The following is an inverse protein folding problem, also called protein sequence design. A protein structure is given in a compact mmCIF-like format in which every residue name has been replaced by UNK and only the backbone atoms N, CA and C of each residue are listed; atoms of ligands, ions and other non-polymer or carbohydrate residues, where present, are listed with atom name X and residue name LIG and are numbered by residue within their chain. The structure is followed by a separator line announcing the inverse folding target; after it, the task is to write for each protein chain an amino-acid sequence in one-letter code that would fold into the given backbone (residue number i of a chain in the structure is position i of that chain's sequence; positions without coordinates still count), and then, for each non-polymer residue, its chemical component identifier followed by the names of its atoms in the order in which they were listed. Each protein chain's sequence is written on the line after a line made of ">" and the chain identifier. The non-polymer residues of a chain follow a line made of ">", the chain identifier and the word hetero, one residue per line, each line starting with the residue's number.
data_IF_593209562498
#
_entry.id   IF_593209562498
#
_cell.length_a   1.000
_cell.length_b   1.000
_cell.length_c   1.000
_cell.angle_alpha   90.00
_cell.angle_beta   90.00
_cell.angle_gamma   90.00
#
_symmetry.space_group_name_H-M   'P 1'
#
loop_
_entity.id
_entity.type
_entity.pdbx_description
1 polymer ?
#
# COMPACT_ATOMS: atom_id res chain seq x y z
N UNK A 1 -4.06 8.58 -7.61
CA UNK A 1 -4.49 7.49 -8.31
C UNK A 1 -4.21 6.10 -7.42
N UNK A 2 -4.87 4.82 -7.74
CA UNK A 2 -4.46 3.70 -7.14
C UNK A 2 -3.76 2.73 -8.35
N UNK A 3 -3.18 1.46 -8.16
CA UNK A 3 -3.08 0.89 -8.99
C UNK A 3 -3.39 -0.48 -8.29
N UNK A 4 -3.41 -1.45 -9.97
CA UNK A 4 -3.41 -3.32 -9.31
C UNK A 4 -3.21 -4.08 -10.39
N UNK A 5 -2.26 -4.96 -10.23
CA UNK A 5 -1.81 -5.97 -10.86
C UNK A 5 -2.79 -7.35 -10.78
N UNK A 6 -3.03 -7.45 -12.15
CA UNK A 6 -4.28 -8.61 -12.50
C UNK A 6 -4.02 -9.62 -12.69
N UNK A 7 -2.67 -9.97 -12.72
CA UNK A 7 -2.09 -11.11 -13.20
C UNK A 7 -1.03 -11.89 -12.36
N UNK A 8 -0.72 -11.11 -11.13
CA UNK A 8 0.27 -11.48 -10.04
C UNK A 8 0.06 -10.68 -8.83
N UNK A 9 0.44 -11.09 -8.01
CA UNK A 9 0.49 -10.48 -6.80
C UNK A 9 1.93 -9.25 -7.10
N UNK A 10 2.19 -8.81 -6.01
CA UNK A 10 3.19 -7.72 -5.72
C UNK A 10 3.54 -7.70 -3.76
N UNK A 11 4.90 -8.03 -3.64
CA UNK A 11 5.16 -7.52 -2.43
C UNK A 11 6.49 -6.62 -2.20
N UNK A 12 6.47 -5.86 -1.26
CA UNK A 12 7.10 -5.03 -0.67
C UNK A 12 7.88 -5.54 0.84
N UNK A 13 9.00 -5.43 0.73
CA UNK A 13 9.77 -6.01 2.00
C UNK A 13 10.91 -4.96 2.15
N UNK A 14 10.32 -4.16 3.00
CA UNK A 14 11.58 -2.98 3.71
C UNK A 14 13.12 -3.02 4.24
N UNK A 15 14.05 -3.21 3.58
CA UNK A 15 15.64 -3.32 3.86
C UNK A 15 15.86 -2.50 5.79
N UNK A 16 15.16 -1.61 6.01
CA UNK A 16 15.05 -0.96 6.70
C UNK A 16 14.25 -0.95 7.89
N UNK A 17 14.25 -0.46 9.52
CA UNK A 17 13.19 -0.09 10.16
C UNK A 17 12.40 1.06 10.17
N UNK A 18 12.28 1.42 9.17
CA UNK A 18 11.25 2.96 8.90
C UNK A 18 10.69 2.20 8.26
N UNK A 19 8.98 3.09 9.06
CA UNK A 19 7.65 2.86 8.81
C UNK A 19 7.30 3.11 7.19
N UNK A 20 6.47 2.68 6.68
CA UNK A 20 6.06 3.13 5.37
C UNK A 20 4.83 3.38 5.71
N UNK A 21 3.70 3.91 5.17
CA UNK A 21 2.34 3.83 4.76
C UNK A 21 1.74 2.58 3.41
N UNK A 22 0.60 1.98 4.03
CA UNK A 22 -0.08 1.30 2.71
C UNK A 22 -1.14 1.71 2.72
N UNK A 23 -1.78 2.10 1.41
CA UNK A 23 -3.23 2.69 0.69
C UNK A 23 -3.45 1.54 0.03
N UNK A 24 -4.90 0.68 0.30
CA UNK A 24 -5.71 -0.56 -0.55
C UNK A 24 -6.80 -0.54 -0.42
N UNK A 25 -7.56 -0.91 -2.27
CA UNK A 25 -8.79 -1.09 -1.85
C UNK A 25 -9.17 -2.78 -2.16
N UNK A 26 -10.15 -3.40 -2.10
CA UNK A 26 -10.55 -4.27 -2.57
C UNK A 26 -10.22 -4.97 -3.67
N UNK A 27 -10.11 -5.86 -4.14
CA UNK A 27 -10.01 -6.51 -6.07
C UNK A 27 -11.34 -6.24 -6.42
N UNK A 28 -11.54 -5.92 -7.45
CA UNK A 28 -12.62 -5.57 -8.28
C UNK A 28 -12.51 -4.65 -8.94
N UNK A 29 -14.20 -3.84 -9.08
CA UNK A 29 -14.15 -2.56 -9.22
C UNK A 29 -13.67 -1.60 -8.11
N UNK A 30 -12.84 -0.12 -8.28
CA UNK A 30 -12.42 0.28 -7.30
C UNK A 30 -13.56 0.70 -6.69
N UNK A 31 -14.18 0.27 -5.52
CA UNK A 31 -14.60 0.85 -4.33
C UNK A 31 -13.96 2.27 -3.40
N UNK A 32 -14.21 3.64 -3.36
CA UNK A 32 -13.31 4.46 -3.22
C UNK A 32 -14.05 4.13 -1.88
N UNK A 33 -14.92 3.95 -0.65
CA UNK A 33 -15.92 3.66 0.60
C UNK A 33 -14.95 2.95 1.70
N UNK A 34 -14.21 1.50 0.28
CA UNK A 34 -13.50 0.67 1.06
C UNK A 34 -12.13 0.69 1.32
N UNK A 35 -11.74 1.20 0.75
CA UNK A 35 -10.41 2.42 0.76
C UNK A 35 -10.05 1.96 2.50
N UNK A 36 -8.31 1.44 2.52
CA UNK A 36 -8.01 1.08 4.16
C UNK A 36 -6.86 2.22 3.84
N UNK A 37 -6.38 2.38 4.76
CA UNK A 37 -4.52 2.70 5.04
C UNK A 37 -4.15 1.70 6.55
N UNK A 38 -2.92 1.65 6.42
CA UNK A 38 -2.27 1.20 7.10
C UNK A 38 -0.51 2.00 7.12
N UNK A 39 -0.27 1.64 8.49
CA UNK A 39 1.01 1.37 8.88
C UNK A 39 1.70 0.82 9.33
N UNK A 40 3.12 0.53 8.73
CA UNK A 40 3.91 -0.73 9.45
C UNK A 40 4.53 -0.28 10.31
N UNK A 41 5.33 -1.25 11.17
CA UNK A 41 6.27 -1.21 12.14
C UNK A 41 7.69 -1.27 11.85
N UNK A 42 7.70 -0.76 10.45
CA UNK A 42 9.20 -0.98 10.15
C UNK A 42 9.71 -2.04 9.32
N UNK A 43 9.74 -3.07 10.27
CA UNK A 43 10.33 -4.40 10.04
C UNK A 43 8.95 -5.43 8.81
N UNK A 44 7.95 -4.84 9.12
CA UNK A 44 6.84 -5.56 7.97
C UNK A 44 6.44 -5.03 6.40
N UNK A 45 6.90 -6.74 6.00
CA UNK A 45 6.70 -6.49 4.80
C UNK A 45 5.10 -6.47 4.59
N UNK A 46 4.56 -6.15 3.18
CA UNK A 46 3.09 -6.76 2.41
C UNK A 46 3.73 -7.36 1.51
N UNK A 47 2.56 -8.02 0.87
CA UNK A 47 2.18 -8.84 -0.15
C UNK A 47 0.68 -9.04 -0.72
N UNK A 48 0.70 -7.63 -1.49
CA UNK A 48 -0.93 -7.45 -2.24
C UNK A 48 -1.13 -8.83 -2.88
N UNK A 49 -2.51 -8.74 -2.80
CA UNK A 49 -2.72 -10.24 -3.76
C UNK A 49 -3.24 -9.58 -4.74
N UNK A 50 -3.18 -10.33 -5.90
CA UNK A 50 -4.01 -10.40 -7.42
C UNK A 50 -4.87 -9.74 -7.28
N UNK A 51 -4.92 -8.50 -8.07
CA UNK A 51 -6.39 -7.51 -8.18
C UNK A 51 -6.14 -6.61 -6.94
N UNK A 52 -5.40 -6.87 -5.77
CA UNK A 52 -6.21 -5.49 -5.04
C UNK A 52 -5.42 -4.50 -5.14
N UNK A 53 -6.38 -2.68 -5.41
CA UNK A 53 -5.73 -1.98 -5.10
C UNK A 53 -5.26 -1.47 -4.69
N UNK A 54 -3.60 -0.73 -4.25
CA UNK A 54 -3.20 -0.35 -3.73
C UNK A 54 -2.86 1.12 -4.08
N UNK A 55 -2.17 2.22 -3.43
CA UNK A 55 -0.77 2.65 -3.84
C UNK A 55 0.29 2.67 -3.75
N UNK A 56 1.01 3.48 -5.11
CA UNK A 56 2.38 3.46 -5.06
C UNK A 56 2.98 3.40 -3.89
N UNK A 57 4.29 2.71 -3.44
CA UNK A 57 5.04 2.97 -2.46
C UNK A 57 5.36 4.24 -1.49
N UNK A 58 4.96 4.26 -0.41
CA UNK A 58 5.00 5.59 0.50
C UNK A 58 5.86 5.28 1.72
N UNK A 59 7.07 5.61 1.78
CA UNK A 59 8.16 5.80 2.89
C UNK A 59 7.55 6.75 3.50
N UNK A 60 8.07 6.98 4.87
CA UNK A 60 7.99 7.96 5.71
C UNK A 60 9.18 8.67 6.07
N UNK A 61 9.66 9.57 6.60
CA UNK A 61 10.64 9.97 7.06
C UNK A 61 11.92 10.64 6.14
N UNK A 62 12.39 9.55 5.43
CA UNK A 62 13.47 9.09 4.38
C UNK A 62 13.44 8.29 3.84
N UNK A 63 14.27 8.43 2.88
CA UNK A 63 14.56 7.64 1.56
C UNK A 63 14.53 6.58 1.87
N UNK A 64 13.79 5.33 1.59
CA UNK A 64 14.06 3.93 1.79
C UNK A 64 13.87 2.86 0.77
N UNK A 65 14.83 1.91 1.23
CA UNK A 65 14.54 0.92 0.19
C UNK A 65 14.42 -0.35 0.69
N UNK A 66 13.80 -1.72 -0.85
CA UNK A 66 12.53 -2.08 -0.78
C UNK A 66 13.05 -3.41 -2.04
N UNK A 67 13.03 -4.62 -0.67
CA UNK A 67 13.14 -5.29 -1.69
C UNK A 67 11.50 -5.70 -2.78
N UNK A 68 11.46 -5.42 -4.08
CA UNK A 68 10.28 -5.89 -4.70
C UNK A 68 10.11 -7.40 -5.30
N UNK A 69 9.28 -8.25 -4.93
CA UNK A 69 8.80 -9.25 -5.40
C UNK A 69 7.36 -9.14 -6.52
N UNK A 70 7.68 -9.27 -8.03
CA UNK A 70 6.04 -9.34 -8.94
C UNK A 70 6.37 -10.28 -9.69
N UNK A 71 5.53 -9.96 -10.62
CA UNK A 71 5.57 -10.88 -11.69
C UNK A 71 6.06 -10.29 -12.97
N UNK A 72 7.34 -10.49 -13.29
CA UNK A 72 8.02 -9.79 -14.70
C UNK A 72 7.50 -10.81 -15.97
N UNK A 73 6.10 -11.38 -16.55
CA UNK A 73 5.86 -12.29 -17.28
C UNK A 73 5.10 -11.23 -18.48
N UNK A 74 4.73 -11.86 -19.87
CA UNK A 74 4.45 -10.77 -20.61
C UNK A 74 2.79 -10.30 -20.69
N UNK A 75 2.33 -9.08 -21.17
CA UNK A 75 0.96 -8.88 -21.21
C UNK A 75 0.81 -7.75 -19.90
N UNK A 76 -0.37 -7.26 -20.17
CA UNK A 76 -0.84 -5.89 -19.29
C UNK A 76 -1.40 -5.96 -17.99
N UNK A 77 -0.09 -6.12 -17.07
CA UNK A 77 -0.60 -6.69 -15.43
C UNK A 77 -0.02 -5.16 -14.66
N UNK A 78 -0.28 -3.83 -15.31
CA UNK A 78 -1.03 -2.75 -13.93
C UNK A 78 -1.84 -2.06 -14.54
N UNK A 79 -2.93 -1.71 -14.64
CA UNK A 79 -3.98 -0.98 -14.38
C UNK A 79 -4.09 -0.13 -12.89
N UNK A 80 -3.89 1.35 -13.87
CA UNK A 80 -4.11 2.59 -13.00
C UNK A 80 -5.13 3.32 -13.02
N UNK A 81 -5.70 3.71 -11.78
CA UNK A 81 -7.01 4.86 -12.13
C UNK A 81 -6.82 5.70 -10.96
N UNK A 82 -7.12 7.13 -11.45
CA UNK A 82 -7.63 8.14 -10.70
C UNK A 82 -8.65 7.77 -9.11
N UNK A 83 -8.45 8.86 -8.47
CA UNK A 83 -9.20 9.18 -7.49
C UNK A 83 -10.27 10.44 -7.66
N UNK A 84 -11.56 9.72 -7.51
CA UNK A 84 -12.36 11.35 -7.55
C UNK A 84 -12.47 12.21 -7.19
N UNK A 85 -11.10 12.19 -6.31
CA UNK A 85 -11.04 13.31 -5.16
C UNK A 85 -9.82 13.60 -4.32
N UNK A 86 -9.78 14.37 -3.81
CA UNK A 86 -8.66 14.90 -2.67
C UNK A 86 -8.31 13.75 -1.56
N UNK A 87 -7.61 12.95 -1.33
CA UNK A 87 -7.56 11.98 0.17
C UNK A 87 -6.32 12.44 0.70
N UNK A 88 -6.46 12.98 1.97
CA UNK A 88 -5.35 13.32 2.84
C UNK A 88 -5.34 12.35 4.03
N UNK A 89 -3.85 11.58 4.23
CA UNK A 89 -3.21 11.09 5.52
C UNK A 89 -2.78 11.83 6.25
N UNK A 90 -3.18 11.76 7.43
CA UNK A 90 -3.43 13.45 8.11
C UNK A 90 -2.18 13.05 9.79
N UNK A 91 -1.63 13.62 10.24
CA UNK A 91 -0.49 13.19 11.20
C UNK A 91 -1.12 12.53 12.23
N UNK A 92 -2.49 13.37 12.78
CA UNK A 92 -3.66 12.75 13.61
C UNK A 92 -3.62 11.25 13.91
N UNK A 93 -4.42 10.85 11.72
CA UNK A 93 -4.75 9.70 12.34
C UNK A 93 -3.81 8.67 11.94
N UNK A 94 -2.50 8.83 11.41
CA UNK A 94 -1.28 8.32 11.83
C UNK A 94 -1.20 8.13 13.34
N UNK A 95 -0.88 8.75 14.43
CA UNK A 95 -0.64 8.87 15.78
C UNK A 95 -2.05 8.21 16.36
N UNK A 96 -3.15 8.26 16.20
CA UNK A 96 -4.29 7.19 16.05
C UNK A 96 -4.44 5.70 16.00
N UNK A 97 -3.66 5.44 14.68
CA UNK A 97 -2.95 4.02 14.34
C UNK A 97 -2.22 3.27 14.85
N UNK A 98 -1.54 4.51 15.83
CA UNK A 98 0.01 3.59 15.86
C UNK A 98 -0.57 3.43 17.60
N UNK A 99 -1.68 4.02 18.35
CA UNK A 99 -1.56 4.25 19.09
C UNK A 99 -2.74 3.06 19.33
N UNK A 100 -3.62 2.70 18.48
CA UNK A 100 -4.48 1.50 18.45
C UNK A 100 -3.53 0.17 18.23
N UNK A 101 -2.31 0.44 17.15
CA UNK A 101 -1.55 -1.29 17.38
C UNK A 101 -1.11 -1.58 18.72
N UNK A 102 -0.14 -0.87 19.42
CA UNK A 102 0.13 -0.78 20.46
C UNK A 102 -0.99 -1.09 21.64
N UNK A 103 -2.05 -1.31 21.73
CA UNK A 103 -2.95 -1.50 22.47
C UNK A 103 -3.67 -3.19 22.42
N UNK A 104 -3.52 -3.74 21.19
CA UNK A 104 -3.90 -5.03 20.88
C UNK A 104 -2.93 -5.82 21.39
#
# INVERSE_FOLDING_TARGET
>A
MLERHPLGSQAFIPLKTTPYLVVVAPAGELDVSQMRAFVSEGWQGVNYARGVWHHPLLALHEVSDFVVVDRGGEGHNCDEQDLPGVYVLTQAALEAARAAQKAA
#
